data_IF_638562871251
#
_entry.id   IF_638562871251
#
_cell.length_a   1.000
_cell.length_b   1.000
_cell.length_c   1.000
_cell.angle_alpha   90.00
_cell.angle_beta   90.00
_cell.angle_gamma   90.00
#
_symmetry.space_group_name_H-M   'P 1'
#
loop_
_entity.id
_entity.type
_entity.pdbx_description
1 polymer ?
#
# COMPACT_ATOMS: atom_id res chain seq x y z
N UNK A 1 3.58 3.10 29.54
CA UNK A 1 2.44 1.87 28.79
C UNK A 1 3.77 1.21 27.80
N UNK A 2 3.42 0.40 27.36
CA UNK A 2 3.98 0.28 26.44
C UNK A 2 3.06 0.49 25.04
N UNK A 3 4.01 0.70 24.20
CA UNK A 3 3.37 0.92 22.83
C UNK A 3 2.47 -0.62 22.54
N UNK A 4 1.34 -0.06 21.68
CA UNK A 4 0.77 -0.73 21.19
C UNK A 4 1.32 -1.99 20.27
N UNK A 5 1.43 -3.14 20.04
CA UNK A 5 1.86 -3.92 18.83
C UNK A 5 1.40 -3.58 17.73
N UNK A 6 2.35 -3.17 16.72
CA UNK A 6 1.78 -2.82 15.35
C UNK A 6 1.03 -3.56 14.16
N UNK A 7 1.62 -4.89 14.55
CA UNK A 7 0.87 -6.47 13.30
C UNK A 7 -0.68 -6.44 14.12
N UNK A 8 -0.81 -6.10 15.29
CA UNK A 8 -2.39 -6.45 15.90
C UNK A 8 -3.63 -5.53 14.81
N UNK A 9 -3.16 -5.28 13.61
CA UNK A 9 -3.92 -4.85 12.71
C UNK A 9 -3.53 -5.58 11.10
N UNK A 10 -2.82 -6.95 11.43
CA UNK A 10 -2.72 -7.74 10.53
C UNK A 10 -4.03 -8.52 10.62
N UNK A 11 -5.17 -8.90 10.42
CA UNK A 11 -6.26 -9.45 10.64
C UNK A 11 -6.69 -10.28 9.70
N UNK A 12 -6.88 -11.42 9.84
CA UNK A 12 -7.00 -12.43 8.90
C UNK A 12 -8.31 -12.62 7.77
N UNK A 13 -7.42 -13.08 7.12
CA UNK A 13 -8.73 -13.33 6.07
C UNK A 13 -8.27 -13.91 4.50
N UNK A 14 -8.30 -13.45 3.54
CA UNK A 14 -7.80 -14.28 2.09
C UNK A 14 -6.72 -13.87 1.38
N UNK A 15 -5.95 -13.17 2.43
CA UNK A 15 -4.76 -11.53 1.71
C UNK A 15 -3.99 -12.40 2.58
N UNK A 16 -2.49 -12.56 2.13
CA UNK A 16 -0.90 -12.66 2.34
C UNK A 16 -1.07 -11.61 3.14
N UNK A 17 -0.07 -11.25 3.94
CA UNK A 17 0.07 -10.04 4.96
C UNK A 17 1.99 -10.10 4.25
N UNK A 18 2.30 -9.13 3.76
CA UNK A 18 3.68 -8.55 3.20
C UNK A 18 4.42 -7.53 3.93
N UNK A 19 5.57 -7.49 4.12
CA UNK A 19 6.78 -6.81 4.65
C UNK A 19 7.28 -6.11 3.03
N UNK A 20 7.27 -4.94 2.73
CA UNK A 20 8.04 -4.79 1.47
C UNK A 20 8.73 -3.39 1.72
N UNK A 21 10.22 -3.63 1.86
CA UNK A 21 11.16 -2.42 1.87
C UNK A 21 11.23 -1.56 0.71
N UNK A 22 10.77 -0.39 1.03
CA UNK A 22 10.83 0.83 0.06
C UNK A 22 11.17 1.86 0.45
N UNK A 23 11.90 2.67 -0.89
CA UNK A 23 12.47 4.11 0.01
C UNK A 23 12.91 3.96 1.61
N UNK A 24 14.10 2.96 1.85
CA UNK A 24 14.12 3.32 3.47
C UNK A 24 13.39 3.23 4.74
N UNK A 25 11.93 2.57 4.37
CA UNK A 25 10.85 2.21 4.92
C UNK A 25 10.69 0.53 5.06
N UNK A 26 9.57 -0.31 5.98
CA UNK A 26 8.96 -1.14 5.49
C UNK A 26 7.66 -1.05 5.76
N UNK A 27 6.83 -1.12 4.43
CA UNK A 27 5.86 -1.09 4.39
C UNK A 27 5.29 -2.59 4.49
N UNK A 28 3.98 -2.45 5.38
CA UNK A 28 2.95 -3.19 5.22
C UNK A 28 1.80 -3.43 4.67
N UNK A 29 2.12 -4.02 3.76
CA UNK A 29 1.21 -4.45 2.45
C UNK A 29 0.06 -5.60 2.85
N UNK A 30 -1.46 -6.00 2.82
CA UNK A 30 -1.88 -6.74 2.69
C UNK A 30 -2.37 -7.27 1.03
N UNK A 31 -1.77 -8.34 0.74
CA UNK A 31 -2.28 -8.77 -0.91
C UNK A 31 -3.35 -9.85 -1.23
N UNK A 32 -3.71 -10.12 -2.95
CA UNK A 32 -4.85 -10.88 -2.98
C UNK A 32 -5.19 -11.30 -4.63
N UNK A 33 -4.98 -12.03 -5.07
CA UNK A 33 -4.77 -12.20 -6.63
C UNK A 33 -4.34 -13.01 -7.31
N UNK A 34 -3.85 -12.98 -8.66
CA UNK A 34 -3.00 -13.95 -9.59
C UNK A 34 -1.68 -13.07 -9.15
N UNK A 35 -0.80 -14.38 -8.75
CA UNK A 35 0.57 -14.22 -8.59
C UNK A 35 1.38 -13.99 -10.13
N UNK A 36 0.93 -14.37 -11.04
CA UNK A 36 1.42 -14.05 -12.41
C UNK A 36 1.75 -12.79 -12.70
N UNK A 37 3.07 -12.63 -13.08
CA UNK A 37 4.23 -11.72 -13.57
C UNK A 37 3.36 -10.65 -14.42
N UNK A 38 2.44 -10.97 -15.31
CA UNK A 38 1.48 -10.64 -16.42
C UNK A 38 0.42 -10.09 -15.85
N UNK A 39 -0.54 -10.35 -14.49
CA UNK A 39 -1.55 -9.84 -14.21
C UNK A 39 -1.00 -8.18 -13.45
N UNK A 40 -2.36 -7.30 -13.96
CA UNK A 40 -2.27 -6.60 -13.70
C UNK A 40 -1.94 -5.73 -12.20
N UNK A 41 -1.23 -4.75 -11.59
CA UNK A 41 -1.04 -4.46 -10.57
C UNK A 41 -2.34 -3.61 -10.20
N UNK A 42 -3.03 -3.59 -9.01
CA UNK A 42 -3.75 -2.51 -8.52
C UNK A 42 -2.97 -2.05 -6.81
N UNK A 43 -2.69 -1.16 -6.62
CA UNK A 43 -2.21 -0.40 -5.09
C UNK A 43 -3.23 0.35 -4.74
N UNK A 44 -4.00 0.21 -3.21
CA UNK A 44 -5.08 0.86 -2.42
C UNK A 44 -3.91 1.36 -1.36
N UNK A 45 -4.49 2.76 -1.50
CA UNK A 45 -3.94 3.95 -0.41
C UNK A 45 -5.12 4.84 0.07
N UNK A 46 -5.03 4.14 1.43
CA UNK A 46 -5.83 4.39 2.39
C UNK A 46 -5.98 6.23 3.13
N UNK A 47 -7.02 6.94 3.50
CA UNK A 47 -6.98 8.43 4.30
C UNK A 47 -6.35 8.30 5.69
N UNK A 48 -6.54 9.50 5.78
CA UNK A 48 -6.45 9.96 7.87
C UNK A 48 -7.21 8.82 8.35
N UNK A 49 -6.66 8.04 9.57
CA UNK A 49 -7.17 7.07 10.71
C UNK A 49 -7.60 6.50 9.99
N UNK A 50 -7.29 5.83 8.85
CA UNK A 50 -7.75 4.41 8.33
C UNK A 50 -5.84 3.55 8.43
N UNK A 51 -6.77 2.13 7.60
CA UNK A 51 -5.19 1.27 7.74
C UNK A 51 -5.76 0.34 6.17
N UNK A 52 -4.67 -0.19 5.70
CA UNK A 52 -4.94 -1.27 4.63
C UNK A 52 -6.60 -1.82 4.70
N UNK A 53 -7.07 -2.53 5.93
CA UNK A 53 -8.57 -2.76 6.21
C UNK A 53 -9.52 -2.40 5.42
N UNK A 54 -9.64 -0.93 4.88
CA UNK A 54 -10.87 0.09 4.71
C UNK A 54 -10.86 -0.46 2.99
N UNK A 55 -9.92 -1.54 2.99
CA UNK A 55 -10.04 -1.60 1.31
C UNK A 55 -10.49 -3.37 1.45
N UNK A 56 -10.77 -4.05 2.56
CA UNK A 56 -10.95 -5.27 2.31
C UNK A 56 -11.93 -6.00 1.39
N UNK A 57 -12.99 -5.11 0.74
CA UNK A 57 -13.93 -5.38 0.30
C UNK A 57 -12.79 -5.89 -1.52
N UNK A 58 -12.89 -4.44 -1.48
CA UNK A 58 -12.03 -3.88 -2.97
C UNK A 58 -11.01 -5.25 -3.87
N UNK A 59 -10.26 -5.02 -2.34
CA UNK A 59 -9.12 -6.82 -2.64
C UNK A 59 -9.96 -7.56 -3.05
N UNK A 60 -10.90 -8.62 -2.48
CA UNK A 60 -12.03 -9.39 -2.92
C UNK A 60 -12.24 -9.27 -4.21
N UNK A 61 -12.94 -8.24 -4.71
CA UNK A 61 -13.35 -7.58 -5.91
C UNK A 61 -12.41 -7.62 -7.01
N UNK A 62 -11.11 -7.20 -6.90
CA UNK A 62 -10.37 -7.12 -8.05
C UNK A 62 -9.38 -8.19 -8.20
N UNK A 63 -9.37 -8.72 -6.57
CA UNK A 63 -8.58 -10.46 -7.17
C UNK A 63 -9.58 -11.28 -8.23
N UNK A 64 -10.57 -11.45 -7.95
CA UNK A 64 -11.50 -11.84 -8.58
C UNK A 64 -11.57 -11.44 -10.17
N UNK A 65 -11.52 -9.88 -10.47
CA UNK A 65 -11.55 -9.56 -11.77
C UNK A 65 -10.18 -9.62 -12.03
N UNK A 66 -9.39 -10.25 -11.55
CA UNK A 66 -8.07 -10.83 -12.35
C UNK A 66 -6.72 -9.80 -11.96
N UNK A 67 -7.08 -9.17 -10.97
CA UNK A 67 -6.25 -7.99 -10.66
C UNK A 67 -4.97 -8.78 -9.43
N UNK A 68 -3.77 -8.01 -9.47
CA UNK A 68 -2.84 -8.55 -8.35
C UNK A 68 -3.30 -7.15 -7.20
N UNK A 69 -3.98 -7.63 -6.82
CA UNK A 69 -4.65 -6.57 -5.68
C UNK A 69 -3.60 -5.90 -4.33
N UNK A 70 -3.55 -4.72 -3.99
CA UNK A 70 -2.77 -4.69 -2.88
C UNK A 70 -2.86 -3.54 -1.97
N UNK A 71 -3.42 -3.41 -1.01
CA UNK A 71 -3.88 -2.62 0.05
C UNK A 71 -2.82 -2.36 1.12
N UNK A 72 -2.20 -0.73 1.31
CA UNK A 72 -0.90 -0.78 2.18
C UNK A 72 -1.27 0.26 3.23
N UNK A 73 -0.97 -0.07 4.38
CA UNK A 73 -0.50 0.82 5.38
C UNK A 73 0.22 2.12 5.09
N UNK A 74 -0.13 3.43 4.98
CA UNK A 74 0.89 4.11 4.41
C UNK A 74 1.88 4.81 5.38
N UNK A 75 3.09 4.75 5.25
CA UNK A 75 4.12 5.54 6.05
C UNK A 75 3.32 6.20 7.57
N UNK A 76 3.89 5.63 8.45
CA UNK A 76 3.22 6.38 9.66
C UNK A 76 1.95 5.43 10.56
N UNK A 77 1.01 4.71 9.41
CA UNK A 77 -0.06 4.16 9.48
C UNK A 77 0.26 2.36 10.45
N UNK A 78 -0.59 1.57 10.66
CA UNK A 78 -0.66 0.33 11.06
C UNK A 78 0.24 -0.34 11.36
N UNK A 79 1.05 -1.58 10.93
CA UNK A 79 1.94 -1.98 10.52
C UNK A 79 3.67 -1.98 9.56
N UNK A 80 2.89 -0.34 9.27
CA UNK A 80 4.11 0.51 8.62
C UNK A 80 5.33 0.79 9.41
N UNK A 81 6.21 1.11 9.60
CA UNK A 81 7.09 2.21 10.07
C UNK A 81 6.60 3.07 10.21
N UNK A 82 7.22 4.06 11.60
CA UNK A 82 6.59 5.25 11.74
C UNK A 82 7.67 6.27 12.37
N UNK A 83 8.37 6.51 11.13
CA UNK A 83 9.76 8.00 10.96
C UNK A 83 9.45 8.99 11.40
N UNK A 84 10.34 9.72 12.80
CA UNK A 84 9.74 11.40 12.78
C UNK A 84 9.15 12.26 11.95
N UNK A 85 10.00 11.81 10.68
CA UNK A 85 9.78 12.67 9.25
C UNK A 85 9.26 12.08 7.82
N UNK A 86 8.79 12.67 7.19
CA UNK A 86 9.36 12.53 5.70
C UNK A 86 7.49 12.21 5.42
N UNK A 87 6.68 13.06 5.69
CA UNK A 87 5.31 13.24 5.45
C UNK A 87 4.73 13.99 4.46
N UNK A 88 5.63 14.52 3.80
CA UNK A 88 5.43 15.14 2.91
C UNK A 88 5.26 14.67 1.35
N UNK A 89 4.53 15.19 0.99
CA UNK A 89 3.89 14.34 -0.97
C UNK A 89 4.92 13.81 -1.39
N UNK A 90 6.42 14.32 -1.56
CA UNK A 90 7.48 13.44 -2.00
C UNK A 90 8.00 12.55 -1.33
N UNK A 91 8.25 12.02 -0.31
CA UNK A 91 8.32 11.04 0.64
C UNK A 91 7.01 10.03 0.30
N UNK A 92 6.08 10.46 0.39
CA UNK A 92 5.01 9.86 0.36
C UNK A 92 4.97 9.05 -1.22
N UNK A 93 4.64 9.78 -2.17
CA UNK A 93 5.02 9.37 -3.62
C UNK A 93 6.34 8.28 -3.54
N UNK A 94 7.80 8.95 -3.53
CA UNK A 94 8.27 7.79 -3.54
C UNK A 94 8.59 6.61 -2.49
N UNK A 95 8.24 6.02 -1.43
CA UNK A 95 7.37 5.19 -1.10
C UNK A 95 6.71 4.11 -1.83
N UNK A 96 5.27 4.84 -2.67
CA UNK A 96 5.21 4.18 -2.99
C UNK A 96 5.42 3.93 -4.91
N UNK A 97 6.26 4.54 -5.27
CA UNK A 97 6.80 4.57 -6.50
C UNK A 97 8.12 3.13 -6.21
N UNK A 98 8.31 3.75 -4.64
CA UNK A 98 9.19 1.98 -4.66
C UNK A 98 8.83 0.68 -3.91
N UNK A 99 7.53 0.89 -3.44
CA UNK A 99 6.13 -0.39 -3.30
C UNK A 99 6.40 -0.82 -4.87
N UNK A 100 5.77 0.07 -5.93
CA UNK A 100 5.68 -0.53 -7.16
C UNK A 100 6.66 -1.61 -7.77
N UNK A 101 8.06 -0.93 -7.31
CA UNK A 101 9.24 -1.44 -7.98
C UNK A 101 9.24 -2.97 -7.32
N UNK A 102 9.60 -3.08 -5.74
CA UNK A 102 9.94 -3.41 -4.62
C UNK A 102 8.72 -5.05 -5.17
N UNK A 103 7.78 -4.64 -5.27
CA UNK A 103 6.75 -5.98 -5.85
C UNK A 103 6.85 -6.60 -7.27
N UNK A 104 8.36 -6.06 -7.81
CA UNK A 104 8.47 -6.42 -9.26
C UNK A 104 7.64 -5.73 -10.53
N UNK A 105 6.89 -4.72 -10.41
CA UNK A 105 6.25 -3.79 -11.39
C UNK A 105 6.97 -3.00 -12.24
N UNK A 106 6.59 -2.51 -12.52
CA UNK A 106 6.85 -1.22 -13.71
C UNK A 106 5.95 -0.20 -13.39
N UNK A 107 4.88 -0.56 -13.63
CA UNK A 107 3.60 0.66 -13.16
C UNK A 107 2.39 -0.01 -12.76
N UNK A 108 1.54 0.58 -11.84
CA UNK A 108 0.47 -0.03 -11.58
C UNK A 108 -0.95 1.19 -11.18
N UNK A 109 -1.85 0.59 -11.16
CA UNK A 109 -3.21 1.12 -11.32
C UNK A 109 -3.34 1.62 -9.36
N UNK A 110 -2.87 2.71 -9.50
CA UNK A 110 -3.06 3.43 -7.88
C UNK A 110 -4.96 4.15 -7.29
N UNK A 111 -5.32 3.34 -6.81
CA UNK A 111 -6.58 3.92 -6.18
C UNK A 111 -6.61 4.72 -4.62
N UNK A 112 -6.95 5.29 -4.77
CA UNK A 112 -6.82 6.56 -3.02
C UNK A 112 -7.80 6.87 -2.62
N UNK A 113 -7.97 6.96 -1.16
CA UNK A 113 -9.37 8.07 -0.78
C UNK A 113 -8.98 9.11 0.14
N UNK A 114 -9.13 9.93 0.44
CA UNK A 114 -9.09 11.18 1.31
C UNK A 114 -7.02 11.68 1.07
N UNK A 115 -6.47 11.26 1.89
CA UNK A 115 -4.66 11.72 1.82
C UNK A 115 -4.23 10.68 1.03
N UNK A 116 -4.77 9.20 0.92
CA UNK A 116 -4.32 8.26 -0.38
C UNK A 116 -4.43 8.95 -1.87
N UNK A 117 -5.85 9.70 -2.12
CA UNK A 117 -5.94 10.14 -3.16
C UNK A 117 -5.09 11.56 -3.88
N UNK A 118 -4.07 11.99 -2.41
CA UNK A 118 -3.44 13.31 -2.84
C UNK A 118 -1.91 12.48 -3.10
N UNK A 119 -1.60 11.42 -2.64
CA UNK A 119 -0.90 10.41 -2.56
C UNK A 119 -0.33 9.73 -4.00
N UNK A 120 -1.67 9.46 -4.61
CA UNK A 120 -2.16 9.04 -6.12
C UNK A 120 -1.56 10.18 -7.06
N UNK A 121 -2.08 11.14 -7.15
CA UNK A 121 -1.80 12.41 -7.41
C UNK A 121 0.00 12.89 -7.37
N UNK A 122 0.21 12.99 -6.41
CA UNK A 122 1.95 12.55 -6.49
C UNK A 122 2.75 12.40 -7.29
N UNK A 123 1.67 10.73 -6.77
CA UNK A 123 2.87 9.79 -7.55
C UNK A 123 2.31 9.59 -8.76
N UNK A 124 1.85 10.13 -9.32
CA UNK A 124 1.29 10.29 -10.53
C UNK A 124 2.40 11.42 -11.40
N UNK A 125 2.16 12.69 -10.35
CA UNK A 125 3.03 13.64 -11.36
C UNK A 125 4.84 13.32 -11.35
N UNK A 126 5.14 12.78 -9.77
CA UNK A 126 6.84 12.87 -9.69
C UNK A 126 7.17 11.63 -10.40
N UNK A 127 6.20 10.45 -10.22
CA UNK A 127 7.01 9.02 -11.06
C UNK A 127 5.92 8.63 -12.12
N UNK A 128 6.11 9.47 -13.21
CA UNK A 128 5.09 8.95 -14.69
C UNK A 128 5.91 7.66 -14.68
N UNK A 129 5.44 6.69 -15.46
CA UNK A 129 6.00 5.56 -16.00
C UNK A 129 5.01 4.30 -15.52
#
# INVERSE_FOLDING_TARGET
>A
MSLPDPSTVRYPGPWTHRDVHANGIRLHAAEIGPTDPDAPLVVFLHGFADLWWTWRHQLIAFAEAGFRAVAVDLRGYGDTDKPPRGYDGWTLSADIAGLVRALGYTDAVLVGHADGGLVCWATAILHPG
#
